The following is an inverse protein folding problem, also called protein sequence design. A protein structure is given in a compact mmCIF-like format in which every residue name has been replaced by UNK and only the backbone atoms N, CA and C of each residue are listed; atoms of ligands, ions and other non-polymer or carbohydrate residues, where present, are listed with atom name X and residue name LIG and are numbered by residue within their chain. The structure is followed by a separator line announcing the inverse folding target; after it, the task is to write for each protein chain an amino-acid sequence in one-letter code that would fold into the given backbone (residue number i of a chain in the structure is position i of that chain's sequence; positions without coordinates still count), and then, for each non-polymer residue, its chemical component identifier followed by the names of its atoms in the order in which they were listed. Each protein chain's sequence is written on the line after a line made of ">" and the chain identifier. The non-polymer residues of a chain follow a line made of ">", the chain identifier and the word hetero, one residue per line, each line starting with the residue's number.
data_IF_321724666476
#
_entry.id   IF_321724666476
#
_cell.length_a   1.000
_cell.length_b   1.000
_cell.length_c   1.000
_cell.angle_alpha   90.00
_cell.angle_beta   90.00
_cell.angle_gamma   90.00
#
_symmetry.space_group_name_H-M   'P 1'
#
loop_
_entity.id
_entity.type
_entity.pdbx_description
1 polymer ?
#
# COMPACT_ATOMS: atom_id res chain seq x y z
N UNK A 1 21.79 8.33 7.45
CA UNK A 1 20.47 7.77 7.49
C UNK A 1 20.20 9.06 6.92
N UNK A 2 19.55 8.71 5.61
CA UNK A 2 18.88 9.47 4.55
C UNK A 2 17.90 10.31 5.40
N UNK A 3 17.43 11.55 4.50
CA UNK A 3 16.19 12.46 5.54
C UNK A 3 15.13 11.68 4.75
N UNK A 4 14.00 11.46 5.59
CA UNK A 4 12.99 11.18 5.66
C UNK A 4 12.48 12.49 4.12
N UNK A 5 11.58 11.56 3.19
CA UNK A 5 10.65 12.98 2.24
C UNK A 5 9.96 13.67 3.59
N UNK A 6 9.90 15.14 3.18
CA UNK A 6 9.13 16.13 3.88
C UNK A 6 7.77 15.66 3.52
N UNK A 7 7.04 14.79 3.88
CA UNK A 7 5.55 14.19 3.02
C UNK A 7 4.59 15.16 4.10
N UNK A 8 4.16 15.86 3.91
CA UNK A 8 2.53 15.69 4.68
C UNK A 8 1.28 14.97 5.28
N UNK A 9 2.18 13.74 4.94
CA UNK A 9 1.40 12.03 5.38
C UNK A 9 2.47 11.76 6.42
N UNK A 10 1.81 11.03 7.46
CA UNK A 10 2.33 10.55 7.85
C UNK A 10 2.69 9.00 7.93
N UNK A 11 2.24 7.92 7.06
CA UNK A 11 2.52 7.25 6.79
C UNK A 11 3.39 7.22 5.24
N UNK A 12 3.97 6.33 4.75
CA UNK A 12 5.23 6.41 3.70
C UNK A 12 4.85 4.87 3.16
N UNK A 13 5.57 4.50 1.97
CA UNK A 13 5.27 3.27 1.03
C UNK A 13 6.43 2.06 1.83
N UNK A 14 6.86 2.14 3.11
CA UNK A 14 7.76 1.36 4.00
C UNK A 14 6.49 0.74 4.87
N UNK A 15 5.36 1.34 5.47
CA UNK A 15 4.27 1.66 6.64
C UNK A 15 3.13 0.45 5.82
N UNK A 16 3.58 0.28 4.18
CA UNK A 16 2.25 -0.70 3.61
C UNK A 16 3.12 -1.93 3.13
N UNK A 17 2.39 -3.08 3.07
CA UNK A 17 2.94 -4.30 2.40
C UNK A 17 2.06 -4.85 1.65
N UNK A 18 2.21 -5.17 0.72
CA UNK A 18 1.57 -5.46 -0.82
C UNK A 18 1.67 -6.88 -0.89
N UNK A 19 0.77 -7.82 -0.17
CA UNK A 19 0.48 -9.24 -0.86
C UNK A 19 0.65 -9.75 -1.94
N UNK A 20 -0.80 -10.00 -2.32
CA UNK A 20 -0.90 -9.77 -3.69
C UNK A 20 -1.40 -8.78 -4.75
N UNK A 21 -1.12 -8.90 -5.84
CA UNK A 21 -2.13 -8.52 -7.12
C UNK A 21 -2.63 -9.12 -7.99
N UNK A 22 -4.28 -9.10 -7.89
CA UNK A 22 -4.24 -10.06 -9.43
C UNK A 22 -5.05 -9.50 -10.42
N UNK A 23 -5.11 -9.45 -11.46
CA UNK A 23 -5.57 -9.71 -12.76
C UNK A 23 -6.81 -9.95 -12.61
N UNK A 24 -8.02 -8.95 -12.47
CA UNK A 24 -10.12 -9.78 -12.37
C UNK A 24 -10.30 -9.37 -14.24
N UNK A 25 -9.91 -8.70 -14.66
CA UNK A 25 -10.11 -8.19 -16.03
C UNK A 25 -8.72 -8.02 -17.20
N UNK A 26 -9.08 -8.65 -18.24
CA UNK A 26 -7.45 -8.16 -19.04
C UNK A 26 -8.39 -7.92 -20.32
N UNK A 27 -8.44 -5.94 -20.80
CA UNK A 27 -8.46 -5.95 -21.79
C UNK A 27 -7.46 -4.35 -22.06
N UNK A 28 -8.62 -3.40 -23.27
CA UNK A 28 -7.60 -2.57 -23.51
C UNK A 28 -7.12 -1.71 -22.30
N UNK A 29 -8.15 -2.02 -21.20
CA UNK A 29 -7.98 -1.30 -19.79
C UNK A 29 -7.70 -2.78 -18.81
N UNK A 30 -7.44 -2.60 -17.84
CA UNK A 30 -7.20 -4.03 -16.72
C UNK A 30 -7.98 -3.81 -15.28
N UNK A 31 -8.90 -4.80 -15.09
CA UNK A 31 -9.28 -4.02 -13.40
C UNK A 31 -7.89 -4.88 -12.93
N UNK A 32 -7.32 -4.57 -11.79
CA UNK A 32 -6.67 -5.59 -10.66
C UNK A 32 -7.14 -5.59 -9.62
N UNK A 33 -7.34 -6.32 -8.83
CA UNK A 33 -7.50 -6.61 -7.26
C UNK A 33 -5.71 -6.89 -6.44
N UNK A 34 -5.58 -6.01 -5.68
CA UNK A 34 -4.51 -5.44 -4.74
C UNK A 34 -5.07 -6.09 -3.00
N UNK A 35 -4.10 -7.05 -2.52
CA UNK A 35 -4.48 -7.18 -1.82
C UNK A 35 -3.14 -6.60 -0.73
N UNK A 36 -3.64 -6.22 0.41
CA UNK A 36 -2.43 -5.56 1.42
C UNK A 36 -2.50 -5.49 2.60
N UNK A 37 -1.59 -5.34 3.43
CA UNK A 37 -1.78 -4.83 4.88
C UNK A 37 -1.22 -3.43 5.29
N UNK A 38 -1.50 -2.40 6.14
CA UNK A 38 -0.96 -1.09 5.89
C UNK A 38 -0.99 -0.95 7.46
N UNK A 39 0.04 -0.23 8.33
CA UNK A 39 -0.23 0.42 9.23
C UNK A 39 -1.24 1.37 9.57
N UNK A 40 -2.01 1.55 10.63
CA UNK A 40 -3.42 2.32 11.49
C UNK A 40 -2.54 3.49 11.92
N UNK A 41 -3.33 4.25 12.09
CA UNK A 41 -3.21 5.55 12.90
C UNK A 41 -2.56 5.20 14.13
N UNK A 42 -3.21 3.93 14.70
CA UNK A 42 -3.51 3.99 16.52
C UNK A 42 -2.19 2.75 16.22
N UNK A 43 -1.36 2.54 15.57
CA UNK A 43 0.08 1.53 15.73
C UNK A 43 -0.23 0.16 15.30
N UNK A 44 -1.37 -0.12 15.10
CA UNK A 44 -1.75 -1.54 14.57
C UNK A 44 -1.54 -1.92 13.42
N UNK A 45 -1.70 -3.41 12.89
CA UNK A 45 -1.49 -3.44 11.25
C UNK A 45 -3.08 -3.84 10.75
N UNK A 46 -3.17 -3.63 9.84
CA UNK A 46 -4.10 -3.82 9.10
C UNK A 46 -4.84 -5.78 9.10
N UNK A 47 -5.68 -6.00 9.47
CA UNK A 47 -6.02 -7.33 9.41
C UNK A 47 -6.22 -8.11 7.61
#
# INVERSE_FOLDING_TARGET
>A
MRKSDNLPVTFTKSDVAIIARETRYRGVFSLDVYRFRQRLFPGAVSG
#
